data_IF_796158003165
#
_entry.id   IF_796158003165
#
_cell.length_a   1.000
_cell.length_b   1.000
_cell.length_c   1.000
_cell.angle_alpha   90.00
_cell.angle_beta   90.00
_cell.angle_gamma   90.00
#
_symmetry.space_group_name_H-M   'P 1'
#
loop_
_entity.id
_entity.type
_entity.pdbx_description
1 polymer ?
#
# COMPACT_ATOMS: atom_id res chain seq x y z
N UNK A 1 28.81 -31.82 -25.49
CA UNK A 1 28.44 -31.44 -24.71
C UNK A 1 27.47 -30.21 -24.86
N UNK A 2 26.27 -29.92 -25.00
CA UNK A 2 25.67 -28.87 -25.11
C UNK A 2 25.10 -28.20 -23.86
N UNK A 3 25.54 -27.27 -23.57
CA UNK A 3 25.00 -26.10 -22.19
C UNK A 3 23.99 -25.53 -22.64
N UNK A 4 22.68 -25.65 -22.50
CA UNK A 4 21.67 -24.74 -22.44
C UNK A 4 21.34 -23.59 -21.82
N UNK A 5 21.94 -22.25 -21.79
CA UNK A 5 21.50 -21.35 -20.72
C UNK A 5 20.17 -20.91 -21.01
N UNK A 6 19.32 -21.25 -19.91
CA UNK A 6 17.82 -20.40 -19.74
C UNK A 6 18.09 -18.89 -19.43
N UNK A 7 17.29 -18.44 -20.34
CA UNK A 7 17.34 -16.95 -20.48
C UNK A 7 15.84 -16.70 -19.79
N UNK A 8 15.45 -16.55 -18.57
CA UNK A 8 14.37 -15.89 -18.04
C UNK A 8 14.22 -14.42 -18.90
N UNK A 9 13.33 -14.57 -19.54
CA UNK A 9 12.51 -12.88 -19.75
C UNK A 9 11.94 -12.61 -19.09
N UNK A 10 12.33 -11.37 -18.24
CA UNK A 10 11.16 -10.55 -17.67
C UNK A 10 10.16 -10.10 -18.75
N UNK A 11 8.93 -10.82 -18.15
CA UNK A 11 7.42 -10.58 -18.85
C UNK A 11 7.24 -8.83 -18.12
N UNK A 12 7.32 -8.05 -18.37
CA UNK A 12 6.16 -6.88 -18.31
C UNK A 12 5.49 -7.22 -19.18
N UNK A 13 3.84 -7.09 -18.01
CA UNK A 13 2.52 -7.45 -18.13
C UNK A 13 2.60 -5.31 -18.62
N UNK A 14 2.62 -5.25 -19.35
CA UNK A 14 1.89 -4.08 -20.17
C UNK A 14 0.09 -4.30 -20.38
N UNK A 15 -0.66 -3.61 -20.00
CA UNK A 15 -2.37 -4.36 -19.77
C UNK A 15 -2.72 -2.81 -20.92
N UNK A 16 -3.12 -3.01 -21.93
CA UNK A 16 -3.83 -2.02 -22.87
C UNK A 16 -5.11 -2.39 -22.45
N UNK A 17 -5.88 -1.32 -21.63
CA UNK A 17 -6.90 -0.81 -21.48
C UNK A 17 -7.04 -0.31 -22.98
N UNK A 18 -8.51 -0.75 -23.74
CA UNK A 18 -9.18 -0.14 -25.01
C UNK A 18 -10.63 1.29 -24.41
N UNK A 19 -9.80 1.90 -25.08
CA UNK A 19 -10.92 3.66 -24.43
C UNK A 19 -11.82 3.30 -25.89
N UNK A 20 -13.25 3.53 -25.27
CA UNK A 20 -14.47 4.08 -25.78
C UNK A 20 -14.54 5.04 -26.06
N UNK A 21 -14.39 6.30 -26.43
CA UNK A 21 -14.65 7.48 -26.38
C UNK A 21 -15.74 7.94 -27.18
N UNK A 22 -17.05 8.36 -26.08
CA UNK A 22 -18.55 8.85 -26.46
C UNK A 22 -18.22 10.27 -26.44
N UNK A 23 -18.13 11.26 -27.25
CA UNK A 23 -18.72 12.79 -27.36
C UNK A 23 -19.20 13.24 -26.31
N UNK A 24 -18.75 14.12 -25.36
CA UNK A 24 -20.25 15.19 -24.89
C UNK A 24 -19.82 16.64 -25.30
N UNK A 25 -21.02 17.28 -25.60
CA UNK A 25 -20.71 18.82 -26.07
C UNK A 25 -20.75 19.23 -25.70
N UNK A 26 -19.40 20.52 -25.49
CA UNK A 26 -19.58 21.95 -24.82
C UNK A 26 -20.66 22.69 -25.04
N UNK A 27 -20.90 23.31 -24.03
CA UNK A 27 -22.01 24.38 -23.77
C UNK A 27 -20.85 25.66 -23.56
N UNK A 28 -21.02 27.08 -24.15
CA UNK A 28 -20.57 27.89 -23.81
C UNK A 28 -21.60 28.68 -22.83
N UNK A 29 -21.13 29.85 -21.64
CA UNK A 29 -21.17 30.99 -20.98
C UNK A 29 -22.03 31.90 -21.13
N UNK A 30 -23.78 31.81 -20.84
CA UNK A 30 -24.16 33.61 -20.94
C UNK A 30 -23.70 33.98 -20.10
N UNK A 31 -23.37 35.51 -20.25
CA UNK A 31 -23.50 36.39 -19.80
C UNK A 31 -24.48 37.12 -19.32
N UNK A 32 -24.77 37.74 -18.31
CA UNK A 32 -25.67 39.43 -18.23
C UNK A 32 -25.42 39.59 -16.33
N UNK A 33 -25.30 40.98 -16.40
CA UNK A 33 -26.58 41.64 -15.63
C UNK A 33 -25.97 42.66 -14.16
N UNK A 34 -24.64 43.62 -14.81
CA UNK A 34 -24.58 44.97 -13.89
C UNK A 34 -25.82 45.12 -12.77
N UNK A 35 -25.32 44.92 -11.50
CA UNK A 35 -26.03 45.58 -10.63
C UNK A 35 -25.13 46.34 -9.47
N UNK A 36 -24.77 48.12 -9.32
CA UNK A 36 -24.29 48.53 -8.26
C UNK A 36 -24.88 48.47 -7.23
N UNK A 37 -24.09 48.06 -6.00
CA UNK A 37 -24.41 47.84 -4.73
C UNK A 37 -23.53 48.74 -3.69
N UNK A 38 -23.96 49.87 -2.96
CA UNK A 38 -23.11 50.42 -2.25
C UNK A 38 -22.42 50.34 -1.33
N UNK A 39 -20.86 51.12 -0.66
CA UNK A 39 -20.06 50.83 0.21
C UNK A 39 -21.04 51.39 1.65
N UNK A 40 -21.35 50.27 2.26
CA UNK A 40 -21.45 50.40 3.91
C UNK A 40 -20.42 50.11 4.95
N UNK A 41 -19.59 51.34 6.02
CA UNK A 41 -18.71 51.74 7.03
C UNK A 41 -18.56 49.87 7.53
N UNK A 42 -17.32 49.40 8.23
CA UNK A 42 -16.87 48.65 9.01
C UNK A 42 -17.57 48.55 10.42
N UNK A 43 -18.33 47.69 10.39
CA UNK A 43 -18.70 46.85 11.84
C UNK A 43 -16.83 46.53 12.65
N UNK A 44 -17.12 47.16 14.01
CA UNK A 44 -15.96 46.33 14.99
C UNK A 44 -16.31 44.77 15.05
N UNK A 45 -15.53 44.29 14.42
CA UNK A 45 -15.65 42.97 15.06
C UNK A 45 -14.84 42.66 16.52
N UNK A 46 -15.70 42.25 17.59
CA UNK A 46 -15.26 41.83 18.58
C UNK A 46 -14.93 40.60 18.51
N UNK A 47 -13.65 40.51 19.07
CA UNK A 47 -12.82 39.28 19.36
C UNK A 47 -13.47 38.66 20.32
N UNK A 48 -14.51 37.40 20.54
CA UNK A 48 -13.94 36.14 21.08
C UNK A 48 -13.28 35.46 20.64
N UNK A 49 -12.74 35.02 22.25
CA UNK A 49 -11.90 34.06 22.50
C UNK A 49 -11.25 32.60 22.11
N UNK A 50 -10.74 32.55 22.03
CA UNK A 50 -9.31 31.34 22.15
C UNK A 50 -10.87 30.31 22.43
N UNK A 51 -11.49 29.23 21.80
CA UNK A 51 -11.21 27.81 21.57
C UNK A 51 -10.49 27.19 21.50
N UNK A 52 -9.83 26.77 22.71
CA UNK A 52 -8.76 25.66 22.73
C UNK A 52 -9.41 24.46 22.00
N UNK A 53 -8.94 24.51 20.64
CA UNK A 53 -9.30 22.65 19.95
C UNK A 53 -8.42 22.09 21.11
N UNK A 54 -8.90 21.26 22.07
CA UNK A 54 -8.22 20.39 22.82
C UNK A 54 -8.11 18.78 21.89
N UNK A 55 -7.82 19.17 20.55
CA UNK A 55 -7.10 17.58 19.90
C UNK A 55 -6.43 16.87 20.22
N UNK A 56 -7.12 15.87 21.39
CA UNK A 56 -6.41 14.91 22.06
C UNK A 56 -5.91 14.20 21.15
N UNK A 57 -4.65 14.83 20.43
CA UNK A 57 -4.02 13.89 19.76
C UNK A 57 -3.55 12.15 20.38
N UNK A 58 -4.12 11.29 20.30
CA UNK A 58 -3.80 10.24 20.43
C UNK A 58 -2.53 9.52 20.04
N UNK A 59 -1.58 9.04 21.16
CA UNK A 59 -0.46 8.72 20.64
C UNK A 59 -0.23 7.58 20.00
N UNK A 60 0.25 7.57 18.58
CA UNK A 60 0.04 6.07 17.85
C UNK A 60 1.43 5.87 17.71
N UNK A 61 1.97 5.96 18.64
CA UNK A 61 4.17 5.57 18.70
C UNK A 61 3.88 4.29 19.19
N UNK A 62 4.42 3.18 18.28
CA UNK A 62 4.93 1.80 18.46
C UNK A 62 3.40 1.19 18.58
N UNK A 63 2.42 1.62 17.96
CA UNK A 63 0.89 0.66 17.93
C UNK A 63 1.38 -0.33 16.74
N UNK A 64 0.83 -1.51 17.57
CA UNK A 64 0.92 -3.16 17.28
C UNK A 64 -0.43 -2.90 16.51
N UNK A 65 -0.88 -4.27 15.56
CA UNK A 65 -1.71 -4.92 15.00
C UNK A 65 -1.40 -6.14 14.90
N UNK A 66 -3.03 -6.80 15.51
CA UNK A 66 -3.30 -8.11 15.52
C UNK A 66 -3.81 -8.26 13.81
N UNK A 67 -3.65 -9.28 13.04
CA UNK A 67 -4.19 -10.06 12.18
C UNK A 67 -4.32 -11.17 12.14
N UNK A 68 -5.94 -11.49 12.35
CA UNK A 68 -6.47 -13.44 12.91
C UNK A 68 -7.14 -13.43 11.45
N UNK A 69 -6.49 -15.01 11.10
CA UNK A 69 -7.10 -15.05 10.04
C UNK A 69 -7.72 -16.59 10.25
N UNK A 70 -7.95 -17.39 9.49
CA UNK A 70 -8.26 -19.14 9.42
C UNK A 70 -7.05 -19.75 9.73
N UNK A 71 -5.92 -19.21 9.39
CA UNK A 71 -4.68 -19.69 9.18
C UNK A 71 -3.69 -19.69 10.14
N UNK A 72 -4.30 -18.91 10.90
CA UNK A 72 -3.44 -18.20 12.20
C UNK A 72 -4.11 -16.73 12.25
N UNK A 73 -2.81 -16.36 13.15
CA UNK A 73 -2.71 -15.17 13.86
C UNK A 73 -1.23 -14.35 13.58
N UNK A 74 -1.18 -12.89 13.46
CA UNK A 74 0.22 -12.62 13.02
C UNK A 74 -0.08 -11.17 13.82
N UNK A 75 1.30 -10.81 14.49
CA UNK A 75 0.96 -8.72 14.92
C UNK A 75 2.13 -8.17 14.15
N UNK A 76 1.63 -6.67 13.36
CA UNK A 76 2.19 -5.83 13.08
C UNK A 76 2.62 -4.70 13.85
N UNK A 77 4.14 -4.66 13.91
CA UNK A 77 4.16 -3.39 14.25
C UNK A 77 4.48 -2.19 13.08
N UNK A 78 3.49 -0.67 13.45
CA UNK A 78 3.67 0.12 12.72
C UNK A 78 4.53 0.97 12.78
N UNK A 79 5.36 1.46 12.25
CA UNK A 79 6.53 2.64 11.73
C UNK A 79 6.31 4.47 12.11
N UNK A 80 6.36 4.92 13.19
CA UNK A 80 6.17 6.18 13.41
C UNK A 80 6.61 6.94 12.36
N UNK A 81 7.71 7.09 11.88
CA UNK A 81 8.29 7.84 10.67
C UNK A 81 7.51 7.83 9.17
N UNK A 82 6.31 7.19 9.06
CA UNK A 82 5.36 6.74 7.84
C UNK A 82 3.51 7.18 8.63
N UNK A 83 3.79 8.38 9.36
CA UNK A 83 2.57 9.03 10.09
C UNK A 83 1.79 8.47 9.34
N UNK A 84 1.19 9.44 8.13
CA UNK A 84 0.52 9.63 7.44
C UNK A 84 -0.70 8.00 7.00
N UNK A 85 0.81 6.59 6.71
CA UNK A 85 -0.01 5.23 6.54
C UNK A 85 -0.31 5.08 7.96
N UNK A 86 0.53 5.24 8.97
CA UNK A 86 0.51 4.32 10.15
C UNK A 86 -0.97 4.88 10.98
N UNK A 87 -1.36 6.57 10.94
CA UNK A 87 -2.43 7.01 11.44
C UNK A 87 -4.18 6.75 10.85
N UNK A 88 -3.67 6.43 9.20
CA UNK A 88 -4.70 5.92 8.22
C UNK A 88 -4.70 4.26 8.53
N UNK A 89 -3.94 3.71 8.34
CA UNK A 89 -4.18 2.45 8.83
C UNK A 89 -5.03 1.86 10.29
N UNK A 90 -4.69 2.64 11.33
CA UNK A 90 -5.11 2.62 13.07
C UNK A 90 -6.72 2.63 12.56
N UNK A 91 -6.90 3.93 12.17
CA UNK A 91 -8.32 4.54 11.91
C UNK A 91 -8.73 3.38 11.10
N UNK A 92 -8.38 2.75 10.18
CA UNK A 92 -8.88 1.93 9.50
C UNK A 92 -9.68 0.13 10.51
N UNK A 93 -8.29 0.20 11.06
CA UNK A 93 -8.83 -0.85 12.03
C UNK A 93 -9.39 -0.75 12.77
N UNK A 94 -9.42 0.42 13.55
CA UNK A 94 -10.62 0.60 14.71
C UNK A 94 -12.06 0.62 14.47
N UNK A 95 -11.86 1.21 12.82
CA UNK A 95 -13.59 1.21 12.27
C UNK A 95 -14.22 -0.19 12.20
N UNK A 96 -13.40 -0.96 11.88
CA UNK A 96 -13.78 -2.51 11.74
C UNK A 96 -13.47 -2.50 10.27
N UNK A 97 -13.06 -1.53 9.44
CA UNK A 97 -12.94 -1.68 7.97
C UNK A 97 -12.10 -3.28 7.30
N UNK A 98 -11.61 -3.19 8.04
CA UNK A 98 -10.77 -4.66 6.78
C UNK A 98 -11.51 -6.13 7.92
N UNK A 99 -12.44 -6.01 9.02
CA UNK A 99 -13.37 -7.22 9.32
C UNK A 99 -13.97 -7.84 7.95
N UNK A 100 -13.68 -9.07 7.70
CA UNK A 100 -14.07 -9.70 6.70
C UNK A 100 -13.77 -9.30 5.64
N UNK A 101 -12.35 -8.81 5.13
CA UNK A 101 -11.84 -8.39 4.12
C UNK A 101 -11.14 -9.33 3.75
N UNK A 102 -10.87 -10.02 2.27
CA UNK A 102 -9.47 -11.15 2.13
C UNK A 102 -8.57 -10.65 1.74
N UNK A 103 -7.61 -11.51 2.08
CA UNK A 103 -6.40 -11.56 1.22
C UNK A 103 -6.70 -11.93 -0.76
N UNK A 104 -6.84 -10.91 -0.79
CA UNK A 104 -7.99 -11.35 -2.53
C UNK A 104 -6.34 -11.36 -3.60
N UNK A 105 -5.28 -11.52 -3.33
CA UNK A 105 -4.36 -11.76 -4.31
C UNK A 105 -2.91 -11.99 -3.38
N UNK A 106 -2.27 -13.20 -3.73
CA UNK A 106 -1.65 -13.84 -2.82
C UNK A 106 -0.72 -14.84 -3.80
N UNK A 107 0.14 -14.08 -3.77
CA UNK A 107 2.09 -14.67 -4.81
C UNK A 107 2.92 -15.49 -4.11
N UNK A 108 3.38 -16.51 -4.19
CA UNK A 108 4.04 -17.33 -3.88
C UNK A 108 5.55 -16.55 -4.25
N UNK A 109 6.48 -16.30 -3.23
CA UNK A 109 7.88 -15.92 -3.39
C UNK A 109 8.02 -14.40 -3.95
N UNK A 110 6.33 -13.61 -3.62
CA UNK A 110 6.26 -12.29 -3.48
C UNK A 110 5.56 -11.96 -2.37
N UNK A 111 4.06 -11.56 -2.42
CA UNK A 111 3.52 -10.95 -1.45
C UNK A 111 1.98 -11.52 -1.43
N UNK A 112 1.33 -11.35 -0.14
CA UNK A 112 -0.21 -11.71 -0.26
C UNK A 112 -0.96 -9.91 0.15
N UNK A 113 -1.50 -9.85 -1.22
CA UNK A 113 -2.36 -8.45 -0.72
C UNK A 113 -3.68 -8.33 -0.25
N UNK A 114 -3.98 -7.62 0.57
CA UNK A 114 -5.53 -7.14 1.14
C UNK A 114 -5.70 -6.05 1.04
N UNK A 115 -7.41 -5.42 1.61
CA UNK A 115 -7.94 -4.18 2.09
C UNK A 115 -8.41 -3.87 0.71
N UNK A 116 -8.52 -4.52 -0.19
CA UNK A 116 -10.01 -4.33 -0.56
C UNK A 116 -11.12 -4.18 -0.44
N UNK A 117 -12.73 -3.35 0.24
CA UNK A 117 -13.50 -3.93 0.15
C UNK A 117 -15.03 -4.35 -0.58
N UNK A 118 -14.03 -3.97 -1.79
CA UNK A 118 -15.01 -5.28 -2.80
C UNK A 118 -14.76 -6.31 -2.37
N UNK A 119 -13.70 -6.75 -1.84
CA UNK A 119 -13.36 -8.60 -1.12
C UNK A 119 -14.42 -9.17 -0.11
N UNK A 120 -15.07 -8.60 0.28
CA UNK A 120 -16.39 -8.53 1.83
C UNK A 120 -17.08 -9.39 0.68
N UNK A 121 -16.97 -10.35 1.26
CA UNK A 121 -18.56 -12.11 0.53
C UNK A 121 -18.38 -11.66 -0.81
N UNK A 122 -17.25 -11.66 -1.28
CA UNK A 122 -16.69 -11.46 -3.02
C UNK A 122 -17.55 -13.16 -3.62
N UNK A 123 -18.14 -13.15 -4.23
CA UNK A 123 -18.58 -14.54 -5.39
C UNK A 123 -16.56 -14.77 -5.76
N UNK A 124 -16.67 -16.22 -6.04
CA UNK A 124 -15.77 -17.20 -6.78
C UNK A 124 -15.66 -16.26 -8.29
N UNK A 125 -14.19 -16.06 -9.02
CA UNK A 125 -13.98 -15.20 -9.48
C UNK A 125 -14.10 -13.71 -9.45
N UNK A 126 -14.78 -13.37 -8.87
CA UNK A 126 -15.00 -11.79 -8.88
C UNK A 126 -13.26 -11.05 -8.99
N UNK A 127 -13.50 -9.81 -9.98
CA UNK A 127 -12.18 -9.20 -10.35
C UNK A 127 -12.21 -8.26 -8.81
N UNK A 128 -11.03 -8.16 -8.44
CA UNK A 128 -10.68 -7.68 -6.79
C UNK A 128 -9.52 -6.77 -7.36
N UNK A 129 -9.00 -6.17 -6.09
CA UNK A 129 -7.84 -4.94 -5.95
C UNK A 129 -8.14 -3.78 -7.03
N UNK A 130 -9.02 -3.44 -7.07
CA UNK A 130 -10.15 -1.91 -7.47
C UNK A 130 -10.08 -0.88 -6.57
N UNK A 131 -11.11 -1.33 -6.03
CA UNK A 131 -11.77 -0.67 -4.84
C UNK A 131 -10.80 0.09 -3.46
N UNK A 132 -11.41 0.60 -2.88
CA UNK A 132 -10.88 1.56 -1.65
C UNK A 132 -11.90 2.60 -1.14
N UNK A 133 -11.10 3.11 0.18
CA UNK A 133 -11.88 3.83 0.91
C UNK A 133 -12.15 5.69 -0.17
N UNK A 134 -11.68 5.66 -1.31
CA UNK A 134 -12.29 6.87 -2.28
C UNK A 134 -11.41 7.96 -1.75
N UNK A 135 -10.22 7.81 -1.10
CA UNK A 135 -9.07 8.44 -1.24
C UNK A 135 -7.84 7.61 -1.61
N UNK A 136 -6.47 8.79 -2.09
CA UNK A 136 -5.10 8.41 -1.69
C UNK A 136 -4.47 8.26 -0.72
N UNK A 137 -3.69 8.19 -0.62
CA UNK A 137 -2.12 8.84 0.70
C UNK A 137 -0.87 9.23 0.19
N UNK A 138 -0.66 10.49 0.44
CA UNK A 138 1.05 10.96 -0.11
C UNK A 138 2.11 9.68 0.22
N UNK A 139 2.73 9.41 -0.77
CA UNK A 139 4.11 8.35 -0.85
C UNK A 139 5.21 8.95 0.63
N UNK A 140 5.32 8.18 1.34
CA UNK A 140 5.97 8.42 2.88
C UNK A 140 7.73 7.72 2.61
N UNK A 141 7.87 8.06 1.54
CA UNK A 141 9.68 7.00 0.81
C UNK A 141 10.44 7.05 2.16
N UNK A 142 11.19 6.16 2.69
CA UNK A 142 11.93 6.23 3.72
C UNK A 142 12.97 4.95 3.32
N UNK A 143 14.39 5.27 3.08
CA UNK A 143 15.30 4.18 3.03
C UNK A 143 15.62 3.11 3.69
N UNK A 144 15.38 3.62 4.74
CA UNK A 144 15.57 2.68 5.89
C UNK A 144 14.69 1.87 6.45
N UNK A 145 13.44 1.73 5.52
CA UNK A 145 12.84 0.66 5.39
C UNK A 145 12.33 0.02 4.16
N UNK A 146 12.83 -1.20 4.00
CA UNK A 146 13.00 -1.93 2.87
C UNK A 146 12.13 -3.03 3.02
N UNK A 147 11.46 -3.72 1.81
CA UNK A 147 10.67 -4.66 1.55
C UNK A 147 11.16 -6.46 1.58
N UNK A 148 11.49 -6.25 3.26
CA UNK A 148 12.05 -7.31 3.82
C UNK A 148 10.55 -7.98 3.51
N UNK A 149 11.34 -9.79 3.92
CA UNK A 149 10.53 -10.80 4.29
C UNK A 149 9.40 -10.27 5.78
N UNK A 150 8.18 -10.66 5.04
CA UNK A 150 7.97 -9.43 7.09
C UNK A 150 6.98 -8.23 6.52
N UNK A 151 7.77 -7.11 5.40
CA UNK A 151 7.61 -5.72 5.58
C UNK A 151 5.81 -5.29 5.06
N UNK A 152 5.04 -4.60 5.73
CA UNK A 152 4.02 -4.18 5.34
C UNK A 152 4.06 -2.64 4.38
N UNK A 153 3.88 -2.97 3.48
CA UNK A 153 4.04 -2.23 2.40
C UNK A 153 2.18 -1.73 1.79
N UNK A 154 2.36 -0.42 1.46
CA UNK A 154 1.10 0.14 0.79
C UNK A 154 0.61 -0.10 -0.44
N UNK A 155 -0.35 -0.64 -1.15
CA UNK A 155 -0.68 -0.81 -2.65
C UNK A 155 -1.05 0.20 -3.33
N UNK A 156 -0.80 0.46 -4.50
CA UNK A 156 -0.79 1.70 -5.40
C UNK A 156 -1.07 1.46 -6.71
N UNK A 157 -2.01 2.14 -7.41
CA UNK A 157 -1.90 2.10 -8.85
C UNK A 157 -0.12 2.42 -9.53
N UNK A 158 -0.71 1.46 -11.29
CA UNK A 158 0.88 1.88 -11.68
C UNK A 158 1.01 3.19 -12.10
N UNK A 159 2.63 4.00 -12.37
CA UNK A 159 2.96 5.25 -12.33
C UNK A 159 2.54 5.98 -13.85
N UNK A 160 1.98 4.87 -14.79
CA UNK A 160 1.07 5.69 -15.79
C UNK A 160 -0.36 6.25 -15.42
N UNK A 161 -0.77 5.88 -14.55
CA UNK A 161 -2.16 6.85 -13.93
C UNK A 161 -2.15 7.43 -12.93
N UNK A 162 -0.77 7.12 -12.06
CA UNK A 162 -0.68 7.33 -11.10
C UNK A 162 1.07 7.87 -10.45
N UNK A 163 1.37 8.92 -11.45
CA UNK A 163 2.79 9.74 -11.40
C UNK A 163 3.29 9.79 -10.03
N UNK A 164 2.52 10.27 -9.21
CA UNK A 164 2.79 10.94 -8.30
C UNK A 164 3.15 9.61 -7.13
N UNK A 165 3.06 8.75 -7.56
CA UNK A 165 2.78 7.55 -6.14
C UNK A 165 1.90 7.18 -5.67
N UNK A 166 1.14 8.36 -5.20
CA UNK A 166 0.19 8.07 -4.22
C UNK A 166 -0.21 7.13 -3.82
N UNK A 167 -0.15 5.91 -2.82
CA UNK A 167 -0.92 4.76 -1.83
C UNK A 167 -2.42 4.52 -1.94
N UNK A 168 -2.86 3.76 -2.42
CA UNK A 168 -4.34 3.05 -2.20
C UNK A 168 -4.72 3.28 -0.49
N UNK A 169 -5.65 4.40 -0.23
CA UNK A 169 -6.32 4.68 1.26
C UNK A 169 -6.77 3.57 1.95
N UNK A 170 -6.35 1.94 1.32
CA UNK A 170 -6.71 1.05 2.94
C UNK A 170 -5.67 -0.20 1.90
N UNK A 171 -5.65 -0.56 0.83
CA UNK A 171 -5.41 -1.72 0.17
C UNK A 171 -3.65 -1.65 0.81
N UNK A 172 -2.98 -3.04 1.07
CA UNK A 172 -1.89 -3.25 1.52
C UNK A 172 -1.20 -4.67 1.31
N UNK A 173 -0.35 -4.67 0.96
CA UNK A 173 0.71 -6.08 0.84
C UNK A 173 1.68 -6.22 1.98
N UNK A 174 2.00 -7.99 2.90
CA UNK A 174 3.19 -8.19 3.26
C UNK A 174 4.16 -8.89 2.30
N UNK A 175 4.92 -8.67 2.27
CA UNK A 175 6.05 -8.86 1.60
C UNK A 175 6.87 -10.40 1.88
N UNK A 176 6.75 -11.38 1.21
CA UNK A 176 7.46 -12.59 1.44
C UNK A 176 8.72 -12.26 0.61
N UNK A 177 9.20 -12.62 -0.74
CA UNK A 177 10.14 -12.79 -1.82
C UNK A 177 10.68 -13.89 -1.28
N UNK A 178 12.31 -13.64 -1.74
CA UNK A 178 13.23 -14.60 -1.65
C UNK A 178 14.82 -14.17 -1.64
N UNK A 179 15.67 -15.28 -0.63
CA UNK A 179 17.04 -14.57 -0.39
C UNK A 179 17.61 -14.30 -1.98
N UNK A 180 18.60 -13.61 -1.52
CA UNK A 180 19.19 -12.82 -2.74
C UNK A 180 20.61 -12.91 -2.86
N UNK A 181 20.96 -13.02 -3.90
CA UNK A 181 22.45 -12.72 -4.09
C UNK A 181 23.07 -11.29 -4.26
N UNK A 182 24.35 -10.90 -3.58
CA UNK A 182 24.96 -9.61 -4.02
C UNK A 182 24.99 -9.18 -5.12
N UNK A 183 24.77 -9.57 -6.57
CA UNK A 183 24.83 -9.76 -7.66
C UNK A 183 22.90 -9.11 -7.95
N UNK A 184 22.41 -9.74 -7.63
CA UNK A 184 20.83 -9.05 -7.72
C UNK A 184 20.77 -8.05 -6.92
N UNK A 185 20.99 -8.49 -5.55
CA UNK A 185 20.90 -6.92 -4.81
C UNK A 185 21.47 -5.63 -5.54
N UNK A 186 22.63 -6.12 -5.72
CA UNK A 186 23.13 -4.30 -6.61
C UNK A 186 22.68 -4.19 -7.88
N UNK A 187 21.74 -5.12 -8.67
CA UNK A 187 21.19 -4.75 -9.58
C UNK A 187 19.85 -3.74 -9.29
N UNK A 188 19.52 -4.30 -8.51
CA UNK A 188 18.19 -3.70 -7.83
C UNK A 188 18.77 -2.40 -7.24
N UNK A 189 19.74 -1.75 -6.76
CA UNK A 189 20.52 -0.83 -6.02
C UNK A 189 20.97 -0.26 -7.16
N UNK A 190 21.86 -0.41 -8.60
CA UNK A 190 21.51 0.13 -9.70
C UNK A 190 19.98 0.99 -10.17
N UNK A 191 18.73 0.10 -10.05
CA UNK A 191 17.60 0.42 -10.93
C UNK A 191 17.31 1.43 -9.97
N UNK A 192 17.06 1.74 -8.42
CA UNK A 192 16.92 2.54 -7.24
C UNK A 192 17.67 4.01 -7.55
N UNK A 193 18.91 3.57 -7.67
CA UNK A 193 19.53 4.71 -8.08
C UNK A 193 19.35 5.74 -9.19
N UNK A 194 18.89 5.11 -10.24
CA UNK A 194 18.37 6.03 -11.63
C UNK A 194 17.58 6.94 -11.19
N UNK A 195 16.58 6.90 -10.16
CA UNK A 195 15.56 7.84 -9.54
C UNK A 195 16.10 8.40 -8.10
N UNK A 196 16.80 7.34 -7.51
CA UNK A 196 17.45 8.29 -6.19
C UNK A 196 18.80 7.77 -6.22
N UNK A 197 19.59 8.97 -6.85
CA UNK A 197 20.72 9.24 -6.94
C UNK A 197 21.36 8.82 -5.91
N UNK A 198 21.60 8.90 -5.02
CA UNK A 198 22.17 8.89 -3.45
C UNK A 198 21.70 7.64 -2.74
N UNK A 199 20.72 6.89 -3.15
CA UNK A 199 20.15 5.52 -2.20
C UNK A 199 21.31 4.49 -2.33
N UNK A 200 21.69 4.23 -1.46
CA UNK A 200 22.76 2.59 -1.25
C UNK A 200 22.22 1.96 -0.42
N UNK A 201 21.86 0.89 0.17
CA UNK A 201 21.75 0.07 0.70
C UNK A 201 22.85 -0.37 1.75
N UNK A 202 22.03 -0.23 3.30
CA UNK A 202 23.25 -0.28 4.43
C UNK A 202 24.26 -2.04 3.94
N UNK A 203 25.41 -2.22 4.79
CA UNK A 203 25.69 -3.69 4.77
C UNK A 203 24.49 -4.73 5.65
N UNK A 204 23.90 -3.91 6.66
CA UNK A 204 22.68 -4.66 7.12
C UNK A 204 21.37 -5.19 6.81
N UNK A 205 20.94 -3.96 5.75
CA UNK A 205 20.17 -4.05 5.18
C UNK A 205 20.25 -5.09 4.05
N UNK A 206 21.60 -5.05 3.05
CA UNK A 206 22.00 -6.23 2.07
C UNK A 206 22.47 -7.89 2.82
N UNK A 207 22.74 -7.94 4.08
CA UNK A 207 22.49 -8.95 4.79
C UNK A 207 21.05 -9.03 5.15
N UNK A 208 20.30 -8.44 5.27
CA UNK A 208 18.70 -8.79 5.22
C UNK A 208 18.25 -9.72 4.23
N UNK A 209 18.59 -8.94 3.14
CA UNK A 209 18.34 -9.60 1.90
C UNK A 209 18.51 -10.62 1.45
N UNK A 210 20.08 -11.39 2.15
CA UNK A 210 20.84 -12.70 1.66
C UNK A 210 20.23 -13.22 2.32
N UNK A 211 19.71 -13.17 4.06
CA UNK A 211 19.50 -13.99 4.46
C UNK A 211 18.50 -14.45 4.78
N UNK A 212 17.15 -13.48 4.77
CA UNK A 212 15.38 -13.45 5.55
C UNK A 212 15.10 -13.18 4.21
N UNK A 213 15.27 -12.48 2.92
CA UNK A 213 14.90 -12.18 1.73
C UNK A 213 13.82 -11.14 1.97
N UNK A 214 13.36 -10.78 0.64
CA UNK A 214 12.50 -9.91 0.32
C UNK A 214 11.95 -9.47 -0.94
N UNK A 215 11.32 -8.75 -1.30
CA UNK A 215 11.25 -7.83 -2.61
C UNK A 215 11.95 -6.46 -2.92
N UNK A 216 13.04 -6.32 -2.90
CA UNK A 216 13.88 -5.36 -2.83
C UNK A 216 13.88 -4.27 -4.59
N UNK A 217 13.12 -5.14 -5.20
CA UNK A 217 12.67 -4.27 -6.35
C UNK A 217 11.66 -3.07 -6.14
N UNK A 218 10.66 -3.55 -5.10
CA UNK A 218 9.86 -2.44 -4.83
C UNK A 218 10.29 -1.44 -3.72
N UNK A 219 11.66 -1.15 -3.43
CA UNK A 219 12.08 -0.50 -2.43
C UNK A 219 12.33 1.17 -3.54
N UNK A 220 11.92 1.84 -2.50
CA UNK A 220 11.37 3.45 -2.89
C UNK A 220 10.50 3.78 -3.94
N UNK A 221 9.95 2.28 -4.48
CA UNK A 221 8.88 2.56 -5.38
C UNK A 221 7.17 2.38 -4.89
N UNK A 222 7.58 2.07 -3.10
CA UNK A 222 6.29 1.99 -2.20
C UNK A 222 6.76 1.95 -1.01
N UNK A 223 5.23 2.74 -0.37
CA UNK A 223 5.29 3.00 0.92
C UNK A 223 5.27 1.87 2.07
N UNK A 224 6.81 1.44 2.76
CA UNK A 224 7.06 0.54 4.01
C UNK A 224 6.59 1.25 4.88
N UNK A 225 5.63 0.52 5.83
CA UNK A 225 4.66 1.43 6.80
C UNK A 225 4.96 0.74 7.96
N UNK A 226 5.47 -0.42 8.22
CA UNK A 226 5.30 -1.32 9.37
C UNK A 226 5.80 -2.82 8.62
N UNK A 227 6.34 -3.75 10.13
CA UNK A 227 6.50 -5.26 9.81
C UNK A 227 6.04 -5.97 10.61
N UNK A 228 5.56 -7.35 10.31
CA UNK A 228 5.15 -8.40 10.74
C UNK A 228 6.20 -8.70 11.88
N UNK A 229 6.09 -8.59 13.31
CA UNK A 229 6.97 -9.26 13.85
C UNK A 229 6.47 -10.56 14.88
N UNK A 230 5.32 -11.03 14.80
CA UNK A 230 4.97 -12.11 15.12
C UNK A 230 4.03 -13.17 13.99
N UNK A 231 3.85 -14.31 14.29
CA UNK A 231 3.29 -15.18 13.34
C UNK A 231 3.85 -14.48 11.47
N UNK A 232 5.55 -14.56 10.93
CA UNK A 232 5.39 -15.00 9.83
C UNK A 232 5.10 -16.59 9.14
N UNK A 233 5.31 -17.49 10.06
CA UNK A 233 4.74 -18.76 9.44
C UNK A 233 3.85 -18.60 8.80
N UNK A 234 2.45 -17.99 9.43
CA UNK A 234 1.17 -17.37 9.18
C UNK A 234 0.99 -17.00 7.59
N UNK A 235 2.00 -15.97 7.53
CA UNK A 235 2.21 -15.19 6.04
C UNK A 235 2.89 -16.46 4.94
N UNK A 236 3.54 -17.90 5.42
CA UNK A 236 4.01 -18.41 4.72
C UNK A 236 3.22 -19.19 4.28
N UNK A 237 2.10 -19.74 4.94
CA UNK A 237 0.73 -20.52 4.96
C UNK A 237 0.12 -20.00 3.98
N UNK A 238 -0.53 -18.54 4.24
CA UNK A 238 -1.23 -17.67 3.20
C UNK A 238 -0.74 -17.61 1.79
N UNK A 239 0.59 -17.74 1.81
CA UNK A 239 0.85 -17.54 0.09
C UNK A 239 1.29 -19.21 -0.64
N UNK A 240 1.28 -20.10 0.69
CA UNK A 240 1.50 -21.35 0.25
C UNK A 240 -0.01 -22.03 -0.08
N UNK A 241 -0.76 -21.15 0.01
CA UNK A 241 -2.45 -21.75 -0.68
C UNK A 241 -2.34 -21.68 -2.16
N UNK A 242 -3.27 -22.97 -2.54
CA UNK A 242 -3.22 -22.94 -4.38
C UNK A 242 -4.48 -21.83 -4.84
N UNK A 243 -3.79 -20.84 -6.07
CA UNK A 243 -4.91 -19.85 -6.28
C UNK A 243 -5.14 -19.99 -7.50
N UNK A 244 -6.32 -19.35 -7.86
CA UNK A 244 -7.25 -19.14 -8.83
C UNK A 244 -5.82 -18.19 -9.98
N UNK A 245 -7.62 -17.83 -11.18
CA UNK A 245 -7.26 -16.28 -11.85
C UNK A 245 -7.03 -15.52 -11.07
N UNK A 246 -6.38 -14.24 -11.28
CA UNK A 246 -6.03 -13.06 -10.56
C UNK A 246 -5.11 -13.32 -9.16
N UNK A 247 -4.68 -14.65 -9.04
CA UNK A 247 -3.86 -15.12 -8.07
C UNK A 247 -4.74 -14.76 -6.77
N UNK A 248 -6.06 -14.81 -6.98
CA UNK A 248 -6.72 -15.06 -5.71
C UNK A 248 -6.84 -16.55 -5.19
N UNK A 249 -6.73 -16.90 -3.75
CA UNK A 249 -6.57 -18.27 -3.37
C UNK A 249 -7.88 -18.76 -3.50
N UNK A 250 -7.32 -20.07 -3.90
CA UNK A 250 -8.91 -20.90 -4.32
C UNK A 250 -9.85 -20.82 -3.21
N UNK A 251 -9.33 -21.27 -1.85
CA UNK A 251 -10.36 -21.06 -1.05
C UNK A 251 -9.88 -19.32 0.22
N UNK A 252 -10.81 -19.14 0.33
CA UNK A 252 -11.11 -17.33 0.84
C UNK A 252 -10.54 -17.25 1.84
N UNK A 253 -9.10 -16.39 2.40
CA UNK A 253 -8.80 -16.01 4.07
C UNK A 253 -9.34 -15.00 4.02
N UNK A 254 -10.16 -14.76 4.92
CA UNK A 254 -11.16 -13.87 5.49
C UNK A 254 -9.76 -13.47 6.57
N UNK A 255 -9.76 -11.84 6.62
CA UNK A 255 -8.80 -11.30 8.22
C UNK A 255 -10.11 -10.47 9.00
N UNK A 256 -9.67 -10.65 10.40
CA UNK A 256 -9.72 -9.29 11.32
C UNK A 256 -8.48 -9.12 11.80
N UNK A 257 -8.62 -7.43 12.12
CA UNK A 257 -7.96 -6.52 12.18
C UNK A 257 -8.27 -5.92 14.01
N UNK A 258 -7.27 -5.90 15.00
CA UNK A 258 -7.42 -5.06 16.05
C UNK A 258 -6.24 -4.07 16.40
N UNK A 259 -6.73 -3.28 17.09
CA UNK A 259 -5.23 -2.52 17.75
C UNK A 259 -4.99 -3.14 18.90
N UNK A 260 -3.99 -3.34 19.22
CA UNK A 260 -3.06 -4.16 20.44
C UNK A 260 -2.25 -3.28 20.94
N UNK A 261 -2.09 -3.34 22.41
CA UNK A 261 -0.78 -1.78 23.02
C UNK A 261 0.47 -2.95 23.69
#
# INVERSE_FOLDING_TARGET
MNSRLSFWGFAIFSFLLFLNATGCKSQEPVNNGNSNLTIGEPVPIENKENQTNNNMQTDHTNTRIKVSTSLGDMVIRLYDETPQHRDNFIKLVESGFYNDLLFHRCIRGFMAQGGDPNSRGAAAGAQLGMGGPGYTIPAEFNSNFIHKKGALAAARQGDYVNPTKSSSGSQFYIAQGQAMTDAQINQVEQYVKQKNPNFAYTPEQREVYKTIGGTAQLDMDYTVFGEVVEGLDVLDKILSMPTAAGDRPVQDISMKMEVIK
#
